data_IF_131362504403
#
_entry.id   IF_131362504403
#
_cell.length_a   1.000
_cell.length_b   1.000
_cell.length_c   1.000
_cell.angle_alpha   90.00
_cell.angle_beta   90.00
_cell.angle_gamma   90.00
#
_symmetry.space_group_name_H-M   'P 1'
#
loop_
_entity.id
_entity.type
_entity.pdbx_description
1 polymer ?
#
# COMPACT_ATOMS: atom_id res chain seq x y z
N UNK A 1 3.96 -13.30 3.28
CA UNK A 1 3.39 -12.35 2.70
C UNK A 1 2.01 -12.96 1.93
N UNK A 2 0.53 -12.57 1.90
CA UNK A 2 -0.88 -13.10 1.81
C UNK A 2 -0.99 -12.17 0.86
N UNK A 3 -2.05 -12.52 -0.04
CA UNK A 3 -3.32 -11.56 -0.48
C UNK A 3 -4.58 -12.06 -0.06
N UNK A 4 -5.47 -11.07 -0.34
CA UNK A 4 -7.10 -11.08 0.19
C UNK A 4 -7.83 -10.33 -0.77
N UNK A 5 -9.09 -11.23 -0.64
CA UNK A 5 -9.81 -10.26 -1.10
C UNK A 5 -10.69 -9.39 -0.37
N UNK A 6 -10.37 -9.47 1.27
CA UNK A 6 -11.24 -9.06 1.85
C UNK A 6 -10.55 -7.58 3.25
N UNK A 7 -11.45 -6.62 3.18
CA UNK A 7 -10.92 -5.57 4.38
C UNK A 7 -11.15 -6.08 5.47
N UNK A 8 -10.21 -5.12 6.35
CA UNK A 8 -11.10 -5.74 7.92
C UNK A 8 -12.45 -5.16 8.46
N UNK A 9 -13.45 -5.95 7.19
CA UNK A 9 -14.54 -5.31 8.27
C UNK A 9 -16.07 -6.14 8.44
N UNK A 10 -16.43 -6.40 9.32
CA UNK A 10 -17.48 -7.75 9.71
C UNK A 10 -18.32 -8.04 8.58
N UNK A 11 -18.22 -7.24 7.80
CA UNK A 11 -19.44 -7.60 6.75
C UNK A 11 -18.46 -8.79 5.33
N UNK A 12 -17.29 -8.20 5.52
CA UNK A 12 -16.12 -8.93 4.51
C UNK A 12 -15.31 -10.78 5.62
N UNK A 13 -15.63 -10.11 6.65
CA UNK A 13 -14.79 -11.30 7.70
C UNK A 13 -15.99 -12.55 8.33
N UNK A 14 -17.12 -12.09 8.43
CA UNK A 14 -18.51 -12.54 9.03
C UNK A 14 -19.36 -13.18 7.24
N UNK A 15 -19.61 -12.13 6.70
CA UNK A 15 -20.48 -12.12 5.88
C UNK A 15 -20.48 -12.44 4.52
N UNK A 16 -19.39 -12.72 4.15
CA UNK A 16 -18.68 -12.51 2.60
C UNK A 16 -18.43 -13.91 2.34
N UNK A 17 -17.79 -14.34 1.34
CA UNK A 17 -16.97 -15.48 0.78
C UNK A 17 -16.03 -14.73 0.24
N UNK A 18 -14.86 -15.06 0.62
CA UNK A 18 -13.84 -14.16 1.04
C UNK A 18 -12.40 -15.39 0.48
N UNK A 19 -11.47 -14.64 -0.02
CA UNK A 19 -10.24 -15.90 -0.61
C UNK A 19 -9.09 -15.14 0.03
N UNK A 20 -8.13 -15.69 0.95
CA UNK A 20 -6.32 -15.48 1.24
C UNK A 20 -5.58 -15.99 0.86
N UNK A 21 -4.87 -16.10 0.25
CA UNK A 21 -3.87 -16.77 0.00
C UNK A 21 -2.14 -17.22 0.19
N UNK A 22 -1.35 -17.50 0.71
CA UNK A 22 0.03 -17.50 0.69
C UNK A 22 1.03 -17.12 0.16
N UNK A 23 1.91 -15.80 -0.45
CA UNK A 23 2.21 -15.81 -1.65
C UNK A 23 4.06 -16.78 -1.02
N UNK A 24 4.13 -17.64 -1.65
CA UNK A 24 4.77 -18.80 -1.34
C UNK A 24 6.40 -18.55 -2.14
N UNK A 25 6.28 -18.29 -3.05
CA UNK A 25 7.40 -17.78 -3.66
C UNK A 25 8.40 -16.80 -2.90
N UNK A 26 9.74 -16.64 -2.72
CA UNK A 26 10.42 -16.28 -2.19
C UNK A 26 10.55 -14.81 -2.85
N UNK A 27 10.89 -14.71 -4.17
CA UNK A 27 10.86 -13.90 -5.35
C UNK A 27 9.93 -12.67 -5.50
N UNK A 28 8.88 -13.44 -5.41
CA UNK A 28 8.06 -13.02 -5.96
C UNK A 28 6.88 -12.35 -4.34
N UNK A 29 7.31 -12.88 -3.28
CA UNK A 29 7.43 -11.66 -2.17
C UNK A 29 8.25 -10.74 -1.83
N UNK A 30 9.49 -10.86 -2.35
CA UNK A 30 10.34 -9.63 -2.50
C UNK A 30 9.72 -8.43 -3.25
N UNK A 31 9.33 -9.01 -4.34
CA UNK A 31 8.14 -8.45 -5.76
C UNK A 31 7.25 -7.18 -5.38
N UNK A 32 6.16 -8.18 -4.61
CA UNK A 32 5.23 -7.44 -3.81
C UNK A 32 5.67 -6.44 -2.83
N UNK A 33 6.54 -7.09 -2.26
CA UNK A 33 6.92 -5.56 -1.29
C UNK A 33 7.39 -4.59 -1.39
N UNK A 34 8.26 -4.78 -2.65
CA UNK A 34 9.05 -3.64 -2.96
C UNK A 34 7.99 -2.68 -3.95
N UNK A 35 7.41 -3.49 -4.82
CA UNK A 35 6.49 -2.77 -5.71
C UNK A 35 5.27 -2.14 -5.38
N UNK A 36 4.45 -3.00 -4.40
CA UNK A 36 2.97 -2.21 -3.62
C UNK A 36 3.64 -1.91 -2.35
N UNK A 37 3.81 -2.89 -1.28
CA UNK A 37 3.91 -1.88 0.21
C UNK A 37 5.03 -0.67 0.21
N UNK A 38 5.73 -1.06 0.16
CA UNK A 38 6.99 -0.07 0.23
C UNK A 38 6.90 0.99 -0.88
N UNK A 39 6.75 0.68 -1.74
CA UNK A 39 6.17 2.03 -2.80
C UNK A 39 5.32 3.11 -2.52
N UNK A 40 3.80 2.53 -1.74
CA UNK A 40 2.98 3.17 -1.64
C UNK A 40 2.94 4.12 -0.52
N UNK A 41 4.32 3.75 0.52
CA UNK A 41 4.57 4.07 1.58
C UNK A 41 5.32 5.25 1.79
N UNK A 42 6.56 5.26 0.65
CA UNK A 42 7.18 6.38 0.17
C UNK A 42 6.15 7.29 -0.70
N UNK A 43 5.24 6.94 -0.97
CA UNK A 43 4.88 8.54 -1.90
C UNK A 43 4.28 9.61 -1.35
N UNK A 44 4.82 10.08 -1.64
CA UNK A 44 4.91 11.82 -1.03
C UNK A 44 4.48 13.15 -1.90
N UNK A 45 3.62 12.53 -2.69
CA UNK A 45 2.67 13.59 -3.79
C UNK A 45 0.88 12.92 -3.42
N UNK A 46 0.86 11.88 -3.54
CA UNK A 46 -0.57 11.53 -3.28
C UNK A 46 -0.89 11.11 -2.23
N UNK A 47 -0.30 10.45 -1.25
CA UNK A 47 -0.59 9.94 0.23
C UNK A 47 -1.16 11.55 1.21
N UNK A 48 -1.96 10.32 2.09
CA UNK A 48 -2.57 11.24 3.22
C UNK A 48 -2.31 10.06 4.13
N UNK A 49 -1.50 10.89 5.23
CA UNK A 49 -1.83 10.49 6.76
C UNK A 49 -2.38 10.72 7.46
N UNK A 50 -3.07 10.12 8.25
CA UNK A 50 -4.16 10.06 9.09
C UNK A 50 -3.32 10.05 10.95
N UNK A 51 -3.56 11.36 11.47
CA UNK A 51 -2.89 11.59 12.74
C UNK A 51 -3.84 10.79 13.72
N UNK A 52 -3.75 10.85 14.97
CA UNK A 52 -4.07 10.16 16.51
C UNK A 52 -5.03 11.06 16.60
N UNK A 53 -5.77 12.50 16.38
CA UNK A 53 -6.97 12.90 16.26
C UNK A 53 -8.21 12.81 15.75
N UNK A 54 -7.57 11.70 14.22
CA UNK A 54 -8.85 11.67 12.89
C UNK A 54 -8.21 12.53 12.18
N UNK A 55 -7.12 13.42 11.92
CA UNK A 55 -7.00 14.71 10.97
C UNK A 55 -6.51 14.17 9.47
N UNK A 56 -6.67 14.09 8.90
CA UNK A 56 -5.66 13.90 7.36
C UNK A 56 -4.66 15.18 7.01
N UNK A 57 -3.60 14.40 6.92
CA UNK A 57 -2.67 15.31 6.51
C UNK A 57 -2.03 15.25 4.82
N UNK A 58 -2.09 15.93 4.14
CA UNK A 58 -1.38 15.59 2.63
C UNK A 58 0.07 15.43 2.83
N UNK A 59 0.73 14.16 2.33
CA UNK A 59 2.20 14.61 2.27
C UNK A 59 2.47 15.25 1.24
N UNK A 60 3.50 15.82 1.35
CA UNK A 60 4.25 16.30 0.82
C UNK A 60 6.13 16.32 0.17
N UNK A 61 6.85 16.41 -0.25
CA UNK A 61 7.62 16.14 -0.44
C UNK A 61 8.95 17.27 0.50
N UNK A 62 9.42 16.56 1.50
CA UNK A 62 10.38 18.10 2.12
C UNK A 62 11.60 18.29 1.50
N UNK A 63 12.07 19.54 1.94
CA UNK A 63 13.23 19.88 0.95
C UNK A 63 14.19 19.40 0.49
N UNK A 64 14.81 18.34 1.08
CA UNK A 64 15.82 17.51 0.33
C UNK A 64 14.48 16.37 0.01
N UNK A 65 13.71 15.68 -0.25
CA UNK A 65 13.43 14.83 -0.55
C UNK A 65 12.73 14.59 -2.39
N UNK A 66 13.16 13.35 -2.61
CA UNK A 66 12.83 13.74 -4.12
C UNK A 66 11.42 13.05 -4.28
N UNK A 67 10.59 13.79 -4.67
CA UNK A 67 8.94 13.74 -5.31
C UNK A 67 8.67 12.34 -6.13
N UNK A 68 7.68 11.74 -5.08
CA UNK A 68 7.75 9.73 -5.50
C UNK A 68 6.32 10.09 -5.40
N UNK A 69 5.73 9.28 -6.62
CA UNK A 69 4.30 9.07 -7.12
C UNK A 69 4.13 7.55 -7.38
N UNK A 70 3.36 6.78 -6.22
CA UNK A 70 3.84 5.00 -6.32
C UNK A 70 2.85 4.90 -7.74
N UNK A 71 1.93 5.18 -8.04
CA UNK A 71 0.96 5.34 -9.21
C UNK A 71 2.16 4.81 -10.70
N UNK A 72 2.98 6.88 -10.81
CA UNK A 72 3.32 7.03 -11.78
C UNK A 72 4.18 6.26 -12.06
N UNK A 73 5.00 5.76 -10.89
CA UNK A 73 6.26 4.89 -10.63
C UNK A 73 5.81 3.52 -11.63
N UNK A 74 4.87 2.94 -10.92
CA UNK A 74 4.38 1.54 -11.12
C UNK A 74 4.03 1.25 -12.46
N UNK A 75 3.06 2.74 -13.89
CA UNK A 75 3.54 2.46 -14.67
C UNK A 75 4.14 2.97 -15.96
N UNK A 76 5.74 3.59 -14.96
CA UNK A 76 7.00 3.52 -15.50
C UNK A 76 7.76 2.06 -15.55
N UNK A 77 7.01 1.59 -14.84
CA UNK A 77 7.69 -0.23 -14.46
C UNK A 77 8.05 -0.83 -13.27
N UNK A 78 7.74 0.21 -11.75
CA UNK A 78 8.09 0.54 -10.44
C UNK A 78 7.62 1.99 -9.49
#
# INVERSE_FOLDING_TARGET
MYCASADWLERNLLRRVETCFPILDPELVKRVYREVLQNYLDDNLNAWELDAEGIYHKRAPAHDEAPHSAQLALMQGL
#
